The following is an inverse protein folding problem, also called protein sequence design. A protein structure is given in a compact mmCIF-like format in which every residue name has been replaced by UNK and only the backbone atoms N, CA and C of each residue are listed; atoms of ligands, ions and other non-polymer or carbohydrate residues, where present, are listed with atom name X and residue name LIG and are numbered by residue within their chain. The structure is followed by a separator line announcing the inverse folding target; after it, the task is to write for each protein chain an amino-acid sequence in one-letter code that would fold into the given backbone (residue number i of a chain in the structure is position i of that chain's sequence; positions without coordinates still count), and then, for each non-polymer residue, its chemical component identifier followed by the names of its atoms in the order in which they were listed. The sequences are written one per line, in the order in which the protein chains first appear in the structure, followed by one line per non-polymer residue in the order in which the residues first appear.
data_IF_682575434749
#
_entry.id   IF_682575434749
#
_cell.length_a   1.000
_cell.length_b   1.000
_cell.length_c   1.000
_cell.angle_alpha   90.00
_cell.angle_beta   90.00
_cell.angle_gamma   90.00
#
_symmetry.space_group_name_H-M   'P 1'
#
loop_
_entity.id
_entity.type
_entity.pdbx_description
1 polymer ?
#
# COMPACT_ATOMS: atom_id res chain seq x y z
N UNK A 1 -11.21 -20.15 -17.16
CA UNK A 1 -11.34 -18.66 -17.29
C UNK A 1 -12.39 -18.36 -16.02
N UNK A 2 -13.76 -19.18 -16.27
CA UNK A 2 -14.37 -18.73 -14.97
C UNK A 2 -13.63 -18.84 -13.20
N UNK A 3 -12.71 -19.12 -13.19
CA UNK A 3 -11.99 -19.61 -11.73
C UNK A 3 -10.67 -18.03 -11.67
N UNK A 4 -10.64 -18.07 -12.90
CA UNK A 4 -9.25 -16.47 -13.40
C UNK A 4 -10.73 -15.05 -12.74
N UNK A 5 -11.92 -15.20 -13.01
CA UNK A 5 -12.39 -13.87 -12.86
C UNK A 5 -12.85 -14.26 -11.70
N UNK A 6 -13.37 -15.24 -11.12
CA UNK A 6 -13.79 -15.49 -9.49
C UNK A 6 -12.84 -14.83 -8.94
N UNK A 7 -11.26 -15.45 -9.26
CA UNK A 7 -10.04 -14.74 -8.22
C UNK A 7 -10.10 -13.63 -8.20
N UNK A 8 -10.32 -13.11 -9.34
CA UNK A 8 -9.78 -11.16 -9.38
C UNK A 8 -10.86 -10.87 -9.06
N UNK A 9 -12.34 -11.37 -8.89
CA UNK A 9 -13.51 -10.38 -7.84
C UNK A 9 -13.01 -10.40 -6.68
N UNK A 10 -12.41 -11.61 -6.51
CA UNK A 10 -12.80 -11.99 -5.20
C UNK A 10 -10.92 -11.22 -4.44
N UNK A 11 -10.29 -11.24 -5.00
CA UNK A 11 -9.32 -10.48 -4.82
C UNK A 11 -9.45 -9.04 -4.66
N UNK A 12 -10.47 -8.74 -5.56
CA UNK A 12 -10.61 -6.87 -5.65
C UNK A 12 -11.83 -6.30 -4.48
N UNK A 13 -12.52 -7.56 -4.05
CA UNK A 13 -13.73 -7.52 -3.04
C UNK A 13 -12.49 -7.55 -1.66
N UNK A 14 -11.71 -8.38 -1.70
CA UNK A 14 -10.88 -8.31 -0.22
C UNK A 14 -10.08 -6.75 -0.45
N UNK A 15 -9.69 -6.22 -1.55
CA UNK A 15 -8.94 -5.46 -1.66
C UNK A 15 -9.59 -4.20 -1.23
N UNK A 16 -11.03 -3.72 -1.29
CA UNK A 16 -12.22 -2.51 -1.09
C UNK A 16 -12.75 -3.03 0.09
N UNK A 17 -12.81 -4.11 0.70
CA UNK A 17 -13.51 -4.03 2.52
C UNK A 17 -12.28 -4.51 3.05
N UNK A 18 -11.52 -4.97 3.18
CA UNK A 18 -10.11 -5.44 4.07
C UNK A 18 -8.66 -4.49 3.93
N UNK A 19 -8.27 -4.59 2.95
CA UNK A 19 -7.22 -4.17 2.57
C UNK A 19 -7.05 -2.16 2.29
N UNK A 20 -8.20 -1.70 1.37
CA UNK A 20 -8.07 -0.59 1.74
C UNK A 20 -8.36 -0.02 3.45
N UNK A 21 -8.98 -0.30 3.91
CA UNK A 21 -9.55 0.07 5.35
C UNK A 21 -8.75 -0.26 6.25
N UNK A 22 -7.52 -1.20 6.30
CA UNK A 22 -6.29 -0.86 6.69
C UNK A 22 -5.22 -0.37 6.29
N UNK A 23 -4.86 -0.08 4.70
CA UNK A 23 -4.23 1.28 4.53
C UNK A 23 -4.63 2.62 4.97
N UNK A 24 -5.73 2.50 5.27
CA UNK A 24 -5.94 4.02 6.12
C UNK A 24 -5.57 4.00 7.16
N UNK A 25 -6.11 2.94 7.86
CA UNK A 25 -5.64 2.97 9.60
C UNK A 25 -4.44 3.20 9.44
N UNK A 26 -3.47 2.49 8.51
CA UNK A 26 -1.88 2.62 9.18
C UNK A 26 -1.38 3.95 8.53
N UNK A 27 -2.18 4.82 7.82
CA UNK A 27 -1.70 6.15 7.16
C UNK A 27 -2.09 7.15 8.19
N UNK A 28 -3.19 6.92 9.17
CA UNK A 28 -3.60 7.89 10.24
C UNK A 28 -2.17 7.11 11.61
N UNK A 29 -2.00 5.96 11.25
CA UNK A 29 -0.72 6.02 12.66
C UNK A 29 0.35 6.72 12.00
N UNK A 30 0.37 6.51 10.76
CA UNK A 30 1.93 7.34 10.44
C UNK A 30 1.54 8.83 10.29
N UNK A 31 0.50 9.08 10.45
CA UNK A 31 0.30 10.43 10.81
C UNK A 31 0.70 11.20 12.13
N UNK A 32 0.19 10.40 12.70
CA UNK A 32 -0.17 10.06 14.42
C UNK A 32 1.49 10.44 14.94
N UNK A 33 2.23 8.82 14.63
CA UNK A 33 4.00 9.24 15.25
C UNK A 33 4.32 10.49 14.27
N UNK A 34 4.04 11.02 12.76
CA UNK A 34 5.03 12.45 12.58
C UNK A 34 4.79 13.51 13.14
N UNK A 35 3.27 13.66 13.36
CA UNK A 35 3.04 14.75 14.39
C UNK A 35 3.45 14.68 15.95
N UNK A 36 3.85 13.60 16.47
CA UNK A 36 4.13 13.19 17.70
C UNK A 36 6.12 13.88 17.83
N UNK A 37 6.44 14.17 16.80
CA UNK A 37 7.85 14.12 16.89
C UNK A 37 8.20 15.79 16.58
N UNK A 38 9.41 16.02 17.47
CA UNK A 38 9.86 17.62 16.93
C UNK A 38 10.23 18.04 15.79
N UNK A 39 9.73 19.40 15.81
CA UNK A 39 9.71 19.95 14.18
C UNK A 39 10.59 19.79 13.49
N UNK A 40 12.03 19.41 14.15
CA UNK A 40 13.32 18.93 12.73
C UNK A 40 12.99 17.76 12.28
N UNK A 41 12.85 16.49 13.02
CA UNK A 41 12.14 15.48 12.25
C UNK A 41 10.80 15.73 11.68
N UNK A 42 9.97 16.60 11.66
CA UNK A 42 9.00 16.51 10.42
C UNK A 42 9.12 16.87 9.44
N UNK A 43 10.01 16.47 8.87
CA UNK A 43 9.99 16.43 7.47
C UNK A 43 9.75 15.26 6.48
N UNK A 44 8.88 15.31 5.57
CA UNK A 44 8.64 14.36 4.82
C UNK A 44 9.59 13.16 4.45
N UNK A 45 10.76 13.62 3.74
CA UNK A 45 11.94 13.06 3.81
C UNK A 45 12.48 12.08 4.49
N UNK A 46 12.58 12.46 5.82
CA UNK A 46 13.10 11.72 6.78
C UNK A 46 11.80 10.52 7.03
N UNK A 47 10.32 11.11 7.10
CA UNK A 47 9.98 10.58 7.30
C UNK A 47 8.81 9.13 6.29
N UNK A 48 9.43 9.53 5.08
CA UNK A 48 9.31 8.23 4.06
C UNK A 48 10.61 8.02 4.17
N UNK A 49 11.89 7.56 4.01
CA UNK A 49 12.82 7.07 4.54
C UNK A 49 12.82 6.03 5.67
N UNK A 50 12.22 6.60 6.69
CA UNK A 50 11.84 5.40 7.57
C UNK A 50 11.09 4.58 7.49
N UNK A 51 10.02 5.01 6.75
CA UNK A 51 8.74 3.63 6.13
C UNK A 51 9.47 2.98 5.06
N UNK A 52 10.33 3.59 4.28
CA UNK A 52 11.36 2.80 3.03
C UNK A 52 11.91 1.75 3.95
N UNK A 53 12.49 1.95 4.98
CA UNK A 53 13.24 0.94 5.93
C UNK A 53 12.51 -0.21 6.44
N UNK A 54 11.70 0.40 6.88
CA UNK A 54 10.61 -0.51 7.98
C UNK A 54 9.76 -1.80 6.78
N UNK A 55 9.77 -0.81 5.40
CA UNK A 55 9.13 -1.79 4.46
C UNK A 55 9.94 -3.03 4.15
N UNK A 56 11.25 -2.62 3.59
CA UNK A 56 12.13 -3.38 3.24
C UNK A 56 12.10 -4.57 4.16
N UNK A 57 12.68 -4.01 5.35
CA UNK A 57 12.77 -4.98 6.97
C UNK A 57 11.73 -5.96 6.40
N UNK A 58 10.42 -5.64 6.56
CA UNK A 58 9.31 -6.64 6.84
C UNK A 58 9.10 -7.73 5.38
N UNK A 59 9.32 -6.90 4.26
CA UNK A 59 9.21 -7.46 2.92
C UNK A 59 10.42 -9.01 3.09
N UNK A 60 11.97 -8.35 3.38
CA UNK A 60 12.78 -9.36 3.69
C UNK A 60 12.80 -10.36 4.53
N UNK A 61 11.88 -10.51 5.42
CA UNK A 61 11.71 -10.86 6.66
C UNK A 61 10.22 -11.86 5.77
N UNK A 62 9.51 -11.60 5.81
CA UNK A 62 8.44 -12.44 4.83
C UNK A 62 8.58 -13.49 4.09
N UNK A 63 9.64 -12.76 2.68
CA UNK A 63 10.19 -13.71 1.87
C UNK A 63 10.95 -14.84 2.68
N UNK A 64 11.76 -14.54 3.49
CA UNK A 64 11.82 -15.79 4.24
C UNK A 64 10.98 -16.93 4.96
N UNK A 65 10.44 -16.02 5.40
CA UNK A 65 9.57 -16.94 6.32
C UNK A 65 8.53 -17.69 5.34
N UNK A 66 8.04 -17.06 4.15
CA UNK A 66 6.73 -17.94 3.56
C UNK A 66 6.68 -18.53 2.46
N UNK A 67 8.74 -18.49 1.58
CA UNK A 67 8.87 -19.37 0.94
C UNK A 67 8.10 -18.60 -0.52
N UNK A 68 8.18 -17.21 -0.98
CA UNK A 68 7.20 -16.97 -1.84
C UNK A 68 8.18 -17.17 -3.48
N UNK A 69 7.48 -17.60 -4.22
CA UNK A 69 7.71 -18.17 -5.64
C UNK A 69 7.84 -16.89 -5.77
N UNK A 70 7.41 -16.08 -5.93
CA UNK A 70 7.56 -14.45 -6.95
C UNK A 70 7.90 -13.70 -5.71
N UNK A 71 8.74 -12.33 -5.88
CA UNK A 71 8.99 -11.08 -5.08
C UNK A 71 8.38 -10.54 -5.13
N UNK A 72 8.16 -10.77 -2.89
CA UNK A 72 7.14 -9.78 -2.38
C UNK A 72 7.52 -8.09 -2.71
N UNK A 73 8.73 -8.04 -3.38
CA UNK A 73 9.35 -6.80 -3.54
C UNK A 73 8.79 -5.83 -4.40
N UNK A 74 8.29 -6.96 -5.98
CA UNK A 74 7.73 -6.62 -7.29
C UNK A 74 6.36 -6.16 -6.87
N UNK A 75 5.48 -7.01 -5.82
CA UNK A 75 4.69 -6.61 -6.18
C UNK A 75 4.25 -5.35 -5.15
N UNK A 76 4.90 -5.54 -4.05
CA UNK A 76 5.00 -3.84 -3.37
C UNK A 76 5.08 -2.80 -4.04
N UNK A 77 6.23 -3.00 -4.76
CA UNK A 77 6.68 -1.95 -6.00
C UNK A 77 5.49 -1.41 -6.90
N UNK A 78 4.71 -2.79 -7.34
CA UNK A 78 4.23 -2.47 -8.24
C UNK A 78 2.28 -1.74 -7.85
N UNK A 79 1.98 -2.02 -6.58
CA UNK A 79 1.21 -1.78 -5.82
C UNK A 79 1.21 -0.13 -5.44
N UNK A 80 2.74 -0.30 -4.84
CA UNK A 80 3.05 1.17 -4.57
C UNK A 80 2.75 2.42 -5.75
N UNK A 81 3.76 1.97 -6.97
CA UNK A 81 3.32 3.05 -8.45
C UNK A 81 1.74 3.21 -8.60
N UNK A 82 0.91 2.14 -8.47
CA UNK A 82 -0.40 2.21 -8.81
C UNK A 82 -1.08 3.42 -8.16
N UNK A 83 -0.56 2.92 -6.73
CA UNK A 83 -1.42 4.04 -5.75
C UNK A 83 -0.85 5.68 -6.13
N UNK A 84 -0.10 5.36 -6.17
CA UNK A 84 0.70 6.67 -6.63
C UNK A 84 0.07 7.59 -7.89
N UNK A 85 -0.50 6.83 -9.07
CA UNK A 85 -0.42 7.25 -10.11
C UNK A 85 -2.26 7.26 -9.74
N UNK A 86 -2.32 6.54 -9.35
CA UNK A 86 -4.35 7.03 -8.55
C UNK A 86 -4.27 8.50 -8.01
N UNK A 87 -3.45 8.59 -7.41
CA UNK A 87 -3.85 9.59 -6.18
C UNK A 87 -3.15 11.04 -7.00
N UNK A 88 -2.28 11.03 -7.49
CA UNK A 88 -1.72 11.81 -8.52
C UNK A 88 -2.58 12.49 -9.91
N UNK A 89 -3.37 11.78 -10.63
CA UNK A 89 -4.55 11.83 -11.30
C UNK A 89 -5.75 12.18 -10.41
N UNK A 90 -5.86 11.78 -9.41
CA UNK A 90 -7.13 12.02 -8.84
C UNK A 90 -7.14 12.95 -7.23
N UNK A 91 -6.34 13.78 -7.21
CA UNK A 91 -6.04 14.65 -5.92
C UNK A 91 -7.13 14.99 -5.16
N UNK A 92 -8.29 15.49 -5.89
CA UNK A 92 -9.16 16.18 -4.93
C UNK A 92 -10.83 14.92 -4.34
N UNK A 93 -9.90 13.78 -5.04
CA UNK A 93 -10.84 12.17 -4.31
C UNK A 93 -10.11 12.69 -2.34
N UNK A 94 -9.50 13.47 -2.02
CA UNK A 94 -9.24 13.27 -0.38
C UNK A 94 -9.81 14.61 -0.05
N UNK A 95 -10.57 15.36 -0.42
CA UNK A 95 -11.25 16.39 -0.05
C UNK A 95 -12.38 15.42 0.75
N UNK A 96 -13.01 14.66 0.21
CA UNK A 96 -14.09 13.68 0.30
C UNK A 96 -13.87 12.67 1.68
N UNK A 97 -13.17 12.92 2.08
CA UNK A 97 -13.05 11.98 3.58
C UNK A 97 -12.29 10.62 4.03
N UNK A 98 -13.32 9.86 2.63
CA UNK A 98 -12.11 8.61 2.34
C UNK A 98 -11.40 8.61 1.31
N UNK A 99 -10.22 8.07 1.35
CA UNK A 99 -9.77 8.32 -0.20
C UNK A 99 -10.32 6.90 -1.80
N UNK A 100 -10.35 7.70 -2.12
CA UNK A 100 -10.87 6.25 -3.26
C UNK A 100 -9.96 5.39 -3.66
N UNK A 101 -9.99 4.16 -3.41
CA UNK A 101 -9.02 3.22 -3.64
C UNK A 101 -8.65 3.25 -5.33
N UNK A 102 -6.95 2.45 -5.77
CA UNK A 102 -6.78 3.00 -7.07
C UNK A 102 -7.17 1.26 -7.31
N UNK A 103 -7.47 1.56 -9.03
CA UNK A 103 -7.47 0.19 -9.43
C UNK A 103 -6.19 -0.90 -9.53
N UNK A 104 -6.30 -1.80 -9.15
CA UNK A 104 -4.84 -2.73 -9.34
C UNK A 104 -4.87 -3.87 -10.46
N UNK A 105 -3.77 -4.02 -10.94
CA UNK A 105 -3.61 -5.09 -12.01
C UNK A 105 -3.26 -6.77 -11.05
N UNK A 106 -3.88 -7.00 -10.95
CA UNK A 106 -4.19 -8.13 -9.89
C UNK A 106 -3.11 -9.33 -10.84
N UNK A 107 -2.82 -9.13 -12.41
CA UNK A 107 -2.20 -9.97 -13.28
C UNK A 107 -0.64 -10.31 -12.55
N UNK A 108 -0.41 -9.06 -11.92
CA UNK A 108 0.88 -9.44 -11.86
C UNK A 108 1.10 -9.55 -10.30
N UNK A 109 0.03 -9.80 -9.55
CA UNK A 109 0.77 -10.66 -8.47
C UNK A 109 0.33 -12.06 -8.18
N UNK A 110 0.46 -12.65 -9.33
CA UNK A 110 -0.21 -14.17 -9.61
C UNK A 110 1.69 -14.53 -9.41
#
# INVERSE_FOLDING_TARGET
MKKEQNRDEELQQLWEEEIGPLAYELEEAFLQVFKSKPKYLQKPAFFLSAIAMTAGHVLQVSEKMFDYKHSLRDSFDDVMTQTYNHYRLHPSDEEDGEPSLPSIDWSMMN
#
